data_IF_962183889500
#
_entry.id   IF_962183889500
#
_cell.length_a   1.000
_cell.length_b   1.000
_cell.length_c   1.000
_cell.angle_alpha   90.00
_cell.angle_beta   90.00
_cell.angle_gamma   90.00
#
_symmetry.space_group_name_H-M   'P 1'
#
loop_
_entity.id
_entity.type
_entity.pdbx_description
1 polymer ?
#
# COMPACT_ATOMS: atom_id res chain seq x y z
N UNK A 1 12.93 -4.66 -23.42
CA UNK A 1 14.23 -5.46 -22.48
C UNK A 1 13.33 -4.75 -21.18
N UNK A 2 13.59 -5.22 -20.05
CA UNK A 2 12.92 -4.89 -18.76
C UNK A 2 14.35 -5.13 -17.77
N UNK A 3 14.93 -4.03 -17.69
CA UNK A 3 16.23 -3.48 -17.05
C UNK A 3 16.41 -4.43 -15.78
N UNK A 4 17.93 -4.72 -15.34
CA UNK A 4 17.92 -5.40 -13.74
C UNK A 4 17.73 -4.62 -12.46
N UNK A 5 17.48 -2.74 -12.78
CA UNK A 5 16.81 -1.56 -11.81
C UNK A 5 15.59 -2.39 -11.18
N UNK A 6 14.54 -2.77 -11.81
CA UNK A 6 13.59 -2.78 -11.44
C UNK A 6 13.41 -4.43 -10.71
N UNK A 7 14.44 -5.50 -10.92
CA UNK A 7 14.17 -6.89 -10.38
C UNK A 7 15.37 -6.30 -8.85
N UNK A 8 15.89 -5.27 -9.00
CA UNK A 8 16.60 -5.11 -8.18
C UNK A 8 15.67 -3.78 -6.69
N UNK A 9 14.99 -3.22 -7.49
CA UNK A 9 13.56 -2.69 -6.67
C UNK A 9 12.94 -3.42 -6.05
N UNK A 10 12.70 -4.91 -6.94
CA UNK A 10 11.35 -5.72 -6.09
C UNK A 10 12.01 -6.62 -5.01
N UNK A 11 13.28 -6.79 -5.55
CA UNK A 11 14.23 -7.24 -4.35
C UNK A 11 14.43 -6.24 -2.72
N UNK A 12 14.50 -5.20 -3.19
CA UNK A 12 15.27 -4.06 -1.77
C UNK A 12 14.19 -3.89 -1.26
N UNK A 13 13.10 -3.76 -2.36
CA UNK A 13 11.34 -3.05 -1.37
C UNK A 13 10.80 -4.03 -1.21
N UNK A 14 10.75 -5.67 -1.15
CA UNK A 14 9.93 -6.63 -0.86
C UNK A 14 10.83 -8.05 0.13
N UNK A 15 11.72 -7.32 0.25
CA UNK A 15 12.83 -8.40 1.57
C UNK A 15 12.22 -8.65 2.91
N UNK A 16 12.53 -9.90 3.19
CA UNK A 16 11.92 -10.18 4.75
C UNK A 16 11.52 -8.94 5.91
N UNK A 17 10.72 -8.73 6.85
CA UNK A 17 10.83 -8.21 7.80
C UNK A 17 11.67 -7.98 8.18
N UNK A 18 12.16 -6.76 8.67
CA UNK A 18 13.15 -6.22 9.74
C UNK A 18 12.13 -6.19 11.24
N UNK A 19 12.85 -6.51 12.04
CA UNK A 19 11.92 -6.54 13.84
C UNK A 19 10.98 -5.35 13.90
N UNK A 20 11.20 -4.35 13.29
CA UNK A 20 10.66 -3.33 13.35
C UNK A 20 9.09 -3.25 12.72
N UNK A 21 8.89 -3.96 11.25
CA UNK A 21 7.94 -4.75 10.91
C UNK A 21 6.70 -5.76 11.30
N UNK A 22 7.30 -6.34 12.30
CA UNK A 22 6.70 -7.32 13.29
C UNK A 22 6.06 -6.32 14.35
N UNK A 23 6.88 -5.12 14.78
CA UNK A 23 6.18 -4.40 15.99
C UNK A 23 4.77 -3.65 14.94
N UNK A 24 4.99 -3.49 13.61
CA UNK A 24 3.79 -2.58 12.71
C UNK A 24 2.99 -3.29 12.27
N UNK A 25 3.06 -4.85 12.49
CA UNK A 25 2.24 -5.67 11.84
C UNK A 25 1.15 -6.61 12.99
N UNK A 26 1.64 -6.08 14.26
CA UNK A 26 0.49 -5.95 16.22
C UNK A 26 -0.11 -4.83 15.84
N UNK A 27 0.68 -3.58 15.99
CA UNK A 27 0.19 -2.58 15.62
C UNK A 27 -0.93 -2.29 15.02
N UNK A 28 -0.71 -2.67 13.64
CA UNK A 28 -2.08 -2.90 12.63
C UNK A 28 -3.05 -4.07 13.38
N UNK A 29 -2.97 -5.03 13.42
CA UNK A 29 -3.70 -5.84 14.10
C UNK A 29 -4.81 -5.56 15.76
N UNK A 30 -4.20 -4.17 15.93
CA UNK A 30 -4.70 -3.55 17.10
C UNK A 30 -5.73 -2.27 16.73
N UNK A 31 -5.16 -1.83 15.71
CA UNK A 31 -5.83 -0.97 14.80
C UNK A 31 -7.10 -1.00 14.07
N UNK A 32 -6.38 -1.88 12.87
CA UNK A 32 -7.38 -2.01 11.35
C UNK A 32 -9.01 -2.62 12.24
N UNK A 33 -8.95 -2.86 13.40
CA UNK A 33 -10.94 -3.68 13.18
C UNK A 33 -11.77 -2.91 14.24
N UNK A 34 -11.34 -1.54 14.42
CA UNK A 34 -11.50 0.00 14.85
C UNK A 34 -11.84 0.91 13.36
N UNK A 35 -11.35 0.65 12.27
CA UNK A 35 -11.57 1.39 11.09
C UNK A 35 -12.78 0.81 10.49
N UNK A 36 -13.46 2.26 9.80
CA UNK A 36 -14.66 1.75 8.89
C UNK A 36 -14.22 0.62 7.18
N UNK A 37 -12.47 0.36 7.06
CA UNK A 37 -12.61 -0.75 6.36
C UNK A 37 -11.94 -1.57 6.66
N UNK A 38 -12.23 -2.42 7.70
CA UNK A 38 -11.56 -3.62 8.71
C UNK A 38 -12.44 -4.71 7.66
N UNK A 39 -13.59 -4.74 7.12
CA UNK A 39 -13.86 -5.78 6.54
C UNK A 39 -13.19 -5.87 5.20
N UNK A 40 -12.52 -5.33 4.55
CA UNK A 40 -11.73 -5.08 3.46
C UNK A 40 -10.53 -5.37 3.43
N UNK A 41 -9.56 -5.38 4.88
CA UNK A 41 -8.60 -6.03 5.14
C UNK A 41 -8.34 -7.05 6.23
N UNK A 42 -7.05 -7.06 5.48
CA UNK A 42 -6.65 -8.94 5.63
C UNK A 42 -4.95 -8.62 6.02
N UNK A 43 -4.50 -8.76 7.14
CA UNK A 43 -2.87 -9.34 7.35
C UNK A 43 -2.31 -10.32 7.27
N UNK A 44 -1.63 -10.72 6.00
CA UNK A 44 -1.14 -12.06 5.60
C UNK A 44 0.38 -11.96 5.47
N UNK A 45 1.14 -12.73 5.99
CA UNK A 45 2.40 -12.48 6.16
C UNK A 45 2.83 -11.30 6.39
N UNK A 46 3.56 -10.53 5.50
CA UNK A 46 4.72 -9.04 5.67
C UNK A 46 3.85 -8.59 5.03
N UNK A 47 2.04 -8.69 4.43
CA UNK A 47 1.08 -7.46 4.12
C UNK A 47 0.15 -7.21 4.56
N UNK A 48 -0.34 -5.88 4.20
CA UNK A 48 -1.88 -5.82 4.43
C UNK A 48 -2.32 -6.06 3.29
N UNK A 49 -3.25 -7.08 2.77
CA UNK A 49 -4.08 -6.82 1.90
C UNK A 49 -4.96 -6.13 2.29
N UNK A 50 -5.91 -4.96 1.26
CA UNK A 50 -6.55 -4.25 0.66
C UNK A 50 -7.58 -4.59 -0.47
N UNK A 51 -8.80 -4.94 -0.01
CA UNK A 51 -10.00 -4.98 -1.27
C UNK A 51 -10.10 -3.84 -1.75
N UNK A 52 -9.90 -2.93 -2.57
CA UNK A 52 -10.93 -1.92 -3.16
C UNK A 52 -12.31 -2.46 -3.98
N UNK A 53 -12.71 -1.47 -5.02
CA UNK A 53 -13.83 -1.75 -5.31
C UNK A 53 -13.23 -2.14 -7.11
N UNK A 54 -12.27 -1.92 -7.55
CA UNK A 54 -11.36 -1.65 -8.63
C UNK A 54 -10.15 -3.10 -8.42
N UNK A 55 -9.88 -3.12 -8.03
CA UNK A 55 -8.57 -4.20 -7.68
C UNK A 55 -8.32 -4.24 -5.94
N UNK A 56 -7.54 -5.53 -6.02
CA UNK A 56 -7.15 -5.63 -4.55
C UNK A 56 -5.69 -5.30 -4.58
N UNK A 57 -5.44 -5.05 -3.11
CA UNK A 57 -3.98 -4.25 -2.57
C UNK A 57 -3.03 -4.97 -1.88
N UNK A 58 -2.03 -5.22 -2.64
CA UNK A 58 -0.86 -5.71 -0.91
C UNK A 58 0.12 -5.05 -0.70
N UNK A 59 0.28 -3.67 0.91
CA UNK A 59 0.73 -2.92 0.78
C UNK A 59 1.79 -3.90 1.91
N UNK A 60 3.61 -3.38 1.13
CA UNK A 60 4.18 -4.50 1.97
C UNK A 60 4.67 -3.68 3.49
N UNK A 61 4.51 -4.21 4.55
CA UNK A 61 4.60 -4.01 6.10
C UNK A 61 6.02 -2.85 6.42
N UNK A 62 7.15 -3.53 5.68
CA UNK A 62 8.59 -3.08 5.62
C UNK A 62 8.56 -1.72 5.23
N UNK A 63 7.85 -2.04 3.22
CA UNK A 63 8.63 -0.20 2.59
C UNK A 63 6.78 0.33 2.15
N UNK A 64 5.76 0.13 2.82
CA UNK A 64 4.59 0.27 2.26
C UNK A 64 4.71 0.58 0.96
N UNK A 65 5.47 -0.46 0.13
CA UNK A 65 5.13 -0.32 -1.54
C UNK A 65 3.61 -1.58 -2.03
N UNK A 66 3.00 -1.44 -2.91
CA UNK A 66 1.88 -1.67 -3.52
C UNK A 66 1.82 -2.81 -4.66
N UNK A 67 1.60 -3.84 -4.17
CA UNK A 67 1.35 -4.51 -5.45
C UNK A 67 -0.34 -4.31 -5.58
N UNK A 68 -0.82 -4.89 -6.92
CA UNK A 68 -2.07 -5.00 -7.13
C UNK A 68 -2.24 -6.99 -7.94
N UNK A 69 -3.27 -7.09 -7.38
CA UNK A 69 -3.87 -8.36 -7.75
C UNK A 69 -4.61 -8.43 -9.11
N UNK A 70 -4.32 -9.12 -9.84
CA UNK A 70 -3.78 -10.45 -10.50
C UNK A 70 -2.52 -10.58 -11.20
N UNK A 71 -2.04 -9.86 -10.98
CA UNK A 71 -0.67 -8.83 -12.31
C UNK A 71 0.32 -8.73 -11.79
N UNK A 72 0.34 -8.59 -10.13
CA UNK A 72 1.89 -7.91 -9.11
C UNK A 72 1.94 -6.59 -9.89
N UNK A 73 0.94 -5.98 -10.84
CA UNK A 73 1.94 -4.49 -11.45
C UNK A 73 2.06 -3.46 -9.54
N UNK A 74 3.25 -2.96 -9.62
CA UNK A 74 3.33 -1.93 -8.99
C UNK A 74 2.68 -0.76 -8.99
N UNK A 75 2.07 0.00 -7.60
CA UNK A 75 1.26 0.88 -7.41
C UNK A 75 2.05 2.38 -7.07
N UNK A 76 2.33 3.08 -7.42
CA UNK A 76 3.49 4.46 -6.83
C UNK A 76 2.53 5.42 -6.52
N UNK A 77 2.26 5.62 -5.09
CA UNK A 77 1.57 6.53 -4.64
C UNK A 77 2.60 7.00 -3.40
N UNK A 78 2.89 8.63 -3.77
CA UNK A 78 4.17 9.88 -3.28
C UNK A 78 3.26 10.09 -2.37
N UNK A 79 3.05 10.53 -1.42
CA UNK A 79 2.22 12.19 -0.73
C UNK A 79 2.86 12.91 -0.98
N UNK A 80 1.71 13.68 -1.47
CA UNK A 80 1.87 15.13 -1.53
C UNK A 80 2.54 15.86 -1.01
N UNK A 81 3.80 16.16 -0.92
CA UNK A 81 4.45 17.82 -0.14
C UNK A 81 3.79 18.89 -0.11
N UNK A 82 2.09 18.19 0.34
CA UNK A 82 1.33 19.86 0.62
C UNK A 82 2.00 20.74 1.82
N UNK A 83 1.88 22.07 1.53
CA UNK A 83 1.99 23.41 2.22
C UNK A 83 1.32 23.35 3.67
N UNK A 84 -0.21 22.07 3.95
CA UNK A 84 -0.52 21.91 5.22
C UNK A 84 -0.42 21.05 6.02
N UNK A 85 0.19 20.75 7.04
CA UNK A 85 0.27 19.63 7.99
C UNK A 85 -1.45 18.67 7.48
N UNK A 86 -0.66 17.24 6.65
CA UNK A 86 -1.23 16.01 6.94
C UNK A 86 -1.67 15.72 8.42
N UNK A 87 -3.05 15.72 8.71
CA UNK A 87 -3.73 15.58 9.75
C UNK A 87 -2.80 14.04 10.72
N UNK A 88 -1.77 14.56 11.71
CA UNK A 88 -1.01 13.51 11.86
C UNK A 88 -2.21 12.78 12.86
N UNK A 89 -1.87 11.34 12.46
CA UNK A 89 -2.28 10.47 12.93
C UNK A 89 -1.49 9.67 14.29
N UNK A 90 -2.20 10.64 15.44
CA UNK A 90 -1.44 10.44 16.50
C UNK A 90 -1.59 8.88 16.95
N UNK A 91 -0.51 8.12 16.41
CA UNK A 91 -0.53 6.58 16.49
C UNK A 91 -0.03 6.62 17.99
N UNK A 92 -0.07 5.54 18.98
CA UNK A 92 0.53 5.38 20.20
C UNK A 92 2.02 5.12 19.95
N UNK A 93 2.77 5.23 18.82
CA UNK A 93 3.99 5.21 18.58
C UNK A 93 3.94 5.81 17.46
N UNK A 94 5.00 6.60 17.56
CA UNK A 94 6.05 7.16 16.09
C UNK A 94 6.69 6.42 15.20
N UNK A 95 5.54 5.93 14.11
CA UNK A 95 5.83 5.36 13.00
C UNK A 95 5.55 5.86 11.98
N UNK A 96 6.37 7.04 10.80
CA UNK A 96 5.96 7.73 9.81
C UNK A 96 5.65 6.23 9.00
N UNK A 97 6.31 5.30 9.23
CA UNK A 97 6.03 3.84 7.74
C UNK A 97 4.51 3.49 8.46
N UNK A 98 3.91 3.19 9.36
CA UNK A 98 2.65 2.93 10.13
C UNK A 98 1.33 3.91 9.57
N UNK A 99 1.83 5.34 10.01
CA UNK A 99 1.09 6.15 9.08
C UNK A 99 0.78 5.84 7.90
N UNK A 100 1.74 5.97 7.18
CA UNK A 100 2.05 5.59 5.38
C UNK A 100 1.21 4.24 4.94
N UNK A 101 1.39 3.38 5.76
CA UNK A 101 0.68 2.31 5.49
C UNK A 101 -1.02 2.55 5.59
N UNK A 102 -1.21 2.86 6.78
CA UNK A 102 -2.81 3.65 6.97
C UNK A 102 -3.27 3.86 5.99
N UNK A 103 -2.78 5.40 5.66
CA UNK A 103 -3.17 6.36 4.73
C UNK A 103 -3.35 5.66 3.30
N UNK A 104 -2.64 4.97 2.93
CA UNK A 104 -2.93 4.09 1.41
C UNK A 104 -3.41 2.99 1.78
N UNK A 105 -3.62 2.06 2.69
CA UNK A 105 -5.28 1.43 2.85
C UNK A 105 -6.30 2.37 2.71
N UNK A 106 -6.42 3.34 3.64
CA UNK A 106 -7.70 4.03 3.18
C UNK A 106 -8.24 4.38 2.40
N UNK A 107 -6.54 5.55 1.42
CA UNK A 107 -7.76 5.45 -0.01
C UNK A 107 -7.82 4.54 -0.39
N UNK A 108 -6.89 3.45 -0.50
CA UNK A 108 -6.90 2.38 -2.00
C UNK A 108 -8.61 1.22 -1.16
N UNK A 109 -9.05 1.28 0.01
CA UNK A 109 -10.04 0.93 0.38
C UNK A 109 -11.33 1.31 -0.70
N UNK A 110 -11.33 2.94 -0.75
CA UNK A 110 -11.90 3.48 -1.82
C UNK A 110 -11.55 4.13 -3.32
N UNK A 111 -10.84 2.80 -3.79
CA UNK A 111 -10.30 3.34 -4.75
C UNK A 111 -11.28 3.83 -6.25
N UNK A 112 -12.59 3.25 -6.24
CA UNK A 112 -13.57 3.98 -7.39
C UNK A 112 -13.77 5.80 -6.67
N UNK A 113 -13.24 5.94 -5.41
CA UNK A 113 -13.28 7.34 -5.36
C UNK A 113 -12.85 8.24 -5.56
N UNK A 114 -11.36 7.84 -5.90
CA UNK A 114 -9.82 8.93 -5.89
C UNK A 114 -10.29 9.21 -7.03
N UNK A 115 -9.44 10.94 -7.27
CA UNK A 115 -10.19 11.53 -8.20
C UNK A 115 -8.14 11.89 -8.67
N UNK A 116 -7.44 11.56 -8.09
CA UNK A 116 -5.76 11.83 -8.80
C UNK A 116 -6.17 10.87 -10.16
N UNK A 117 -6.14 11.36 -11.70
CA UNK A 117 -6.27 10.63 -12.41
C UNK A 117 -4.47 9.90 -13.12
N UNK A 118 -3.22 10.33 -12.31
CA UNK A 118 -2.04 9.61 -12.35
C UNK A 118 -2.32 8.13 -11.22
N UNK A 119 -3.19 8.07 -10.09
CA UNK A 119 -3.43 6.94 -9.48
C UNK A 119 -4.10 6.59 -10.38
N UNK A 120 -5.42 6.41 -10.58
CA UNK A 120 -6.23 6.16 -11.64
C UNK A 120 -6.04 5.35 -13.17
N UNK A 121 -4.82 6.13 -13.36
CA UNK A 121 -4.21 5.45 -14.83
C UNK A 121 -3.30 4.19 -14.28
N UNK A 122 -2.52 4.61 -13.24
CA UNK A 122 -1.70 3.53 -12.81
C UNK A 122 -2.44 2.05 -12.88
N UNK A 123 -3.67 2.31 -11.67
CA UNK A 123 -4.90 1.29 -11.23
C UNK A 123 -5.33 0.40 -12.86
N UNK A 124 -6.08 1.12 -13.70
CA UNK A 124 -5.69 0.82 -15.23
C UNK A 124 -4.91 0.27 -15.82
N UNK A 125 -3.85 0.28 -15.73
CA UNK A 125 -2.81 0.16 -17.09
C UNK A 125 -1.95 -1.38 -16.48
N UNK A 126 -2.12 -2.22 -14.89
CA UNK A 126 -2.34 -2.85 -14.62
C UNK A 126 -2.60 -4.04 -15.40
N UNK A 127 -3.58 -4.03 -16.30
CA UNK A 127 -4.50 -4.97 -16.63
C UNK A 127 -3.86 -5.01 -18.13
N UNK A 128 -3.36 -4.47 -18.50
CA UNK A 128 -2.84 -4.17 -20.43
C UNK A 128 -1.33 -5.30 -20.33
N UNK A 129 -1.60 -5.98 -20.37
CA UNK A 129 -0.98 -7.17 -21.50
C UNK A 129 -0.57 -6.51 -22.59
N UNK A 130 0.03 -6.17 -23.30
CA UNK A 130 0.11 -6.23 -24.80
C UNK A 130 -0.01 -7.81 -25.05
N UNK A 131 -1.00 -7.96 -26.00
CA UNK A 131 -1.01 -9.32 -26.91
C UNK A 131 -0.09 -9.15 -28.67
N UNK A 132 1.55 -9.58 -27.82
CA UNK A 132 1.99 -9.81 -29.11
C UNK A 132 2.38 -11.75 -29.20
#
# INVERSE_FOLDING_TARGET
EQGPARAYWERAGFADLTETAEARRDALSRVLPRLKIADRCTLHDRFLVVRGDLRTYRIHLGSANILMDPDDSYLCIVPSRARTPAAKVFLPFEDDRLSLILSKALLLAGDSEISDGSIRAQIAGGVERPRF
#
